data_IF_248207843855
#
_entry.id   IF_248207843855
#
_cell.length_a   1.000
_cell.length_b   1.000
_cell.length_c   1.000
_cell.angle_alpha   90.00
_cell.angle_beta   90.00
_cell.angle_gamma   90.00
#
_symmetry.space_group_name_H-M   'P 1'
#
loop_
_entity.id
_entity.type
_entity.pdbx_description
1 polymer ?
#
# COMPACT_ATOMS: atom_id res chain seq x y z
N UNK A 1 22.18 10.13 -6.87
CA UNK A 1 20.61 10.87 -7.07
C UNK A 1 20.18 12.27 -6.52
N UNK A 2 20.88 12.79 -4.97
CA UNK A 2 20.22 13.85 -4.98
C UNK A 2 19.34 13.87 -4.00
N UNK A 3 18.32 12.86 -4.03
CA UNK A 3 17.14 12.65 -3.48
C UNK A 3 17.23 12.76 -2.07
N UNK A 4 16.36 13.82 -1.43
CA UNK A 4 16.01 13.99 0.35
C UNK A 4 15.12 13.14 0.71
N UNK A 5 15.27 11.55 0.90
CA UNK A 5 14.59 10.82 1.30
C UNK A 5 14.10 11.46 2.63
N UNK A 6 12.95 11.92 2.89
CA UNK A 6 12.03 12.47 3.84
C UNK A 6 11.89 10.98 5.14
N UNK A 7 11.74 10.06 4.79
CA UNK A 7 10.90 9.35 5.70
C UNK A 7 11.28 7.60 5.54
N UNK A 8 11.80 6.94 6.52
CA UNK A 8 11.74 5.30 5.97
C UNK A 8 10.95 4.73 6.83
N UNK A 9 10.19 3.46 5.93
CA UNK A 9 9.57 2.96 6.13
C UNK A 9 9.37 1.38 6.50
N UNK A 10 9.78 0.74 7.62
CA UNK A 10 10.58 -0.69 7.43
C UNK A 10 9.99 -1.26 8.38
N UNK A 11 10.42 -2.66 8.58
CA UNK A 11 9.65 -3.67 9.06
C UNK A 11 10.31 -3.53 10.80
N UNK A 12 10.58 -2.74 11.13
CA UNK A 12 11.62 -2.89 12.27
C UNK A 12 10.79 -2.07 13.61
N UNK A 13 9.33 -2.86 13.42
CA UNK A 13 8.34 -2.58 15.15
C UNK A 13 8.08 -0.84 14.86
N UNK A 14 8.37 -0.23 14.05
CA UNK A 14 7.16 0.70 14.31
C UNK A 14 7.17 1.83 13.14
N UNK A 15 5.84 1.07 12.13
CA UNK A 15 5.51 1.41 11.15
C UNK A 15 4.54 2.60 10.99
N UNK A 16 4.82 4.04 11.70
CA UNK A 16 4.41 5.26 11.57
C UNK A 16 5.71 5.90 12.10
N UNK A 17 5.89 7.11 11.21
CA UNK A 17 7.21 8.68 11.90
C UNK A 17 6.81 8.72 13.40
N UNK A 18 8.06 8.80 13.99
CA UNK A 18 7.36 9.01 15.28
C UNK A 18 6.60 10.84 15.57
N UNK A 19 6.89 11.45 14.24
CA UNK A 19 5.94 12.62 14.69
C UNK A 19 4.61 12.76 13.59
N UNK A 20 3.96 11.77 13.11
CA UNK A 20 3.12 11.66 12.33
C UNK A 20 1.87 11.80 13.22
N UNK A 21 1.12 13.01 13.10
CA UNK A 21 0.10 13.49 13.01
C UNK A 21 -1.20 12.77 12.70
N UNK A 22 -1.64 11.94 13.16
CA UNK A 22 -3.14 11.39 12.73
C UNK A 22 -4.22 11.50 13.01
N UNK A 23 -5.08 12.46 12.19
CA UNK A 23 -6.87 12.26 12.59
C UNK A 23 -6.89 11.24 12.15
N UNK A 24 -8.07 10.77 13.16
CA UNK A 24 -8.56 9.52 12.99
C UNK A 24 -10.07 9.39 11.86
N UNK A 25 -10.58 10.29 11.46
CA UNK A 25 -11.46 10.74 10.87
C UNK A 25 -10.74 10.79 8.98
N UNK A 26 -9.87 11.54 8.85
CA UNK A 26 -8.61 11.17 7.39
C UNK A 26 -8.16 10.22 7.48
N UNK A 27 -7.57 9.59 8.25
CA UNK A 27 -7.31 8.31 8.43
C UNK A 27 -8.11 6.73 7.78
N UNK A 28 -9.33 7.33 8.02
CA UNK A 28 -10.30 6.15 7.56
C UNK A 28 -10.76 6.46 6.51
N UNK A 29 -10.66 7.91 6.51
CA UNK A 29 -11.03 8.11 4.23
C UNK A 29 -9.84 7.49 3.56
N UNK A 30 -8.78 7.65 4.32
CA UNK A 30 -7.51 7.14 3.36
C UNK A 30 -7.21 5.57 3.40
N UNK A 31 -7.46 4.92 4.43
CA UNK A 31 -7.78 3.86 4.18
C UNK A 31 -8.56 3.13 3.33
N UNK A 32 -10.03 3.46 3.91
CA UNK A 32 -11.26 3.25 2.54
C UNK A 32 -10.87 3.48 0.93
N UNK A 33 -10.51 4.59 1.08
CA UNK A 33 -9.65 4.19 -0.62
C UNK A 33 -9.04 4.14 -1.30
N UNK A 34 -7.89 3.51 -0.17
CA UNK A 34 -6.57 2.42 -0.99
C UNK A 34 -7.36 1.01 -1.09
N UNK A 35 -8.47 0.52 0.10
CA UNK A 35 -8.91 -0.49 0.01
C UNK A 35 -9.56 -0.57 -1.12
N UNK A 36 -10.53 0.09 -1.70
CA UNK A 36 -11.49 0.15 -2.68
C UNK A 36 -10.86 -0.01 -4.32
N UNK A 37 -9.50 0.83 -3.98
CA UNK A 37 -9.03 1.07 -4.80
C UNK A 37 -8.07 -0.18 -5.52
N UNK A 38 -7.64 -0.96 -4.36
CA UNK A 38 -6.96 -2.26 -4.55
C UNK A 38 -8.41 -3.69 -4.66
N UNK A 39 -9.10 -3.09 -4.79
CA UNK A 39 -10.25 -4.42 -4.67
C UNK A 39 -9.98 -5.36 -3.34
N UNK A 40 -10.04 -5.03 -2.44
CA UNK A 40 -9.48 -5.63 -1.59
C UNK A 40 -10.08 -5.50 0.03
N UNK A 41 -11.62 -4.33 -0.20
CA UNK A 41 -12.83 -3.83 0.53
C UNK A 41 -13.41 -5.09 1.87
N UNK A 42 -13.82 -5.86 0.16
CA UNK A 42 -14.50 -7.22 1.20
C UNK A 42 -14.16 -8.00 2.31
N UNK A 43 -12.47 -7.75 2.19
CA UNK A 43 -11.80 -8.91 3.36
C UNK A 43 -11.23 -7.87 4.33
N UNK A 44 -11.77 -6.84 4.79
CA UNK A 44 -11.44 -5.35 5.64
C UNK A 44 -11.35 -6.03 6.86
N UNK A 45 -12.47 -7.00 6.93
CA UNK A 45 -12.61 -7.29 8.65
C UNK A 45 -12.00 -8.87 8.66
N UNK A 46 -11.28 -9.40 7.99
CA UNK A 46 -10.90 -10.73 8.04
C UNK A 46 -9.63 -10.62 8.68
N UNK A 47 -9.51 -12.04 9.21
CA UNK A 47 -7.98 -11.96 9.79
C UNK A 47 -7.33 -12.40 8.63
N UNK A 48 -5.61 -12.77 8.77
CA UNK A 48 -4.73 -12.96 7.81
C UNK A 48 -4.71 -13.91 7.47
N UNK A 49 -5.42 -15.14 8.06
CA UNK A 49 -5.13 -16.47 7.63
C UNK A 49 -6.47 -16.93 7.15
N UNK A 50 -7.66 -15.74 7.27
CA UNK A 50 -8.84 -15.94 6.18
C UNK A 50 -8.73 -15.38 4.74
N UNK A 51 -7.69 -14.40 4.86
CA UNK A 51 -7.56 -13.82 3.32
C UNK A 51 -6.47 -14.60 1.95
N UNK A 52 -6.53 -14.90 0.61
CA UNK A 52 -5.59 -14.95 -0.13
C UNK A 52 -4.05 -14.52 -0.24
N UNK A 53 -3.20 -15.39 -1.21
CA UNK A 53 -2.07 -15.05 -1.14
C UNK A 53 -2.21 -13.58 -1.98
N UNK A 54 -2.83 -13.23 -3.36
CA UNK A 54 -2.83 -11.99 -3.53
C UNK A 54 -3.81 -10.72 -2.55
N UNK A 55 -4.58 -11.04 -1.71
CA UNK A 55 -5.02 -10.20 -1.07
C UNK A 55 -4.68 -10.02 0.19
N UNK A 56 -3.39 -10.52 0.67
CA UNK A 56 -2.53 -9.97 1.55
C UNK A 56 -1.38 -9.09 1.09
N UNK A 57 -0.86 -9.62 -0.73
CA UNK A 57 -0.01 -8.67 -1.35
C UNK A 57 -1.01 -6.97 -1.51
N UNK A 58 -1.96 -7.00 -1.96
CA UNK A 58 -2.83 -6.06 -2.20
C UNK A 58 -2.96 -5.22 -0.65
N UNK A 59 -3.00 -6.21 0.06
CA UNK A 59 -2.90 -5.22 1.94
C UNK A 59 -1.86 -4.75 2.39
N UNK A 60 -0.40 -5.10 1.54
CA UNK A 60 1.01 -5.02 1.97
C UNK A 60 0.92 -3.65 1.16
N UNK A 61 0.68 -3.75 0.02
CA UNK A 61 0.36 -2.86 -1.22
C UNK A 61 0.05 -1.14 -0.28
N UNK A 62 -0.87 -1.55 0.19
CA UNK A 62 -1.73 -0.86 0.21
C UNK A 62 -1.50 0.22 1.66
N UNK A 63 -0.88 -0.41 2.98
CA UNK A 63 -0.59 -0.21 4.23
C UNK A 63 1.33 0.86 3.79
N UNK A 64 1.47 0.68 2.23
CA UNK A 64 2.66 1.25 2.34
C UNK A 64 2.47 2.58 1.38
N UNK A 65 1.02 2.64 0.58
CA UNK A 65 0.80 3.78 0.02
C UNK A 65 -0.25 4.49 0.80
N UNK A 66 -0.36 4.35 1.73
CA UNK A 66 -1.18 4.76 2.90
C UNK A 66 -0.03 5.97 3.38
N UNK A 67 0.67 5.77 3.73
CA UNK A 67 1.78 6.51 4.37
C UNK A 67 2.78 7.83 3.23
N UNK A 68 1.84 7.55 1.65
CA UNK A 68 2.51 8.81 0.63
C UNK A 68 4.31 8.50 0.65
N UNK A 69 4.55 7.77 0.50
CA UNK A 69 6.39 7.29 0.43
C UNK A 69 6.71 8.10 -0.87
N UNK A 70 8.02 8.93 -0.39
CA UNK A 70 8.90 9.38 -1.90
C UNK A 70 9.51 7.74 -2.70
N UNK A 71 9.45 7.04 -1.76
CA UNK A 71 10.41 5.91 -2.63
C UNK A 71 9.57 4.83 -2.34
N UNK A 72 9.17 4.03 -3.20
CA UNK A 72 8.57 2.86 -3.41
C UNK A 72 8.89 1.73 -3.79
N UNK A 73 10.32 0.47 -3.23
CA UNK A 73 10.72 -0.45 -3.41
C UNK A 73 9.90 -1.50 -3.49
N UNK A 74 9.90 -2.26 -4.21
CA UNK A 74 9.47 -3.34 -4.55
C UNK A 74 10.13 -4.60 -5.12
N UNK A 75 10.39 -5.71 -4.58
CA UNK A 75 10.69 -7.22 -4.73
C UNK A 75 9.59 -8.03 -5.86
N UNK A 76 9.12 -8.40 -7.07
CA UNK A 76 8.71 -9.04 -7.08
C UNK A 76 7.17 -8.76 -6.69
N UNK A 77 6.35 -7.82 -6.60
CA UNK A 77 5.41 -6.85 -5.86
C UNK A 77 3.86 -7.69 -6.46
N UNK A 78 4.07 -8.17 -7.75
CA UNK A 78 2.61 -8.88 -8.45
C UNK A 78 3.07 -10.18 -8.58
N UNK A 79 3.99 -11.11 -7.97
CA UNK A 79 3.96 -12.46 -8.45
C UNK A 79 3.07 -13.71 -7.80
N UNK A 80 2.27 -12.97 -6.94
CA UNK A 80 1.08 -13.65 -6.43
C UNK A 80 -0.16 -13.07 -6.59
N UNK A 81 -0.34 -12.62 -8.10
CA UNK A 81 -1.41 -12.23 -8.15
C UNK A 81 -1.70 -12.84 -9.73
N UNK A 82 -3.58 -12.63 -9.90
CA UNK A 82 -3.82 -13.60 -10.99
C UNK A 82 -3.44 -12.43 -12.07
N UNK A 83 -3.54 -12.70 -13.55
CA UNK A 83 -3.15 -11.79 -14.62
C UNK A 83 -3.85 -10.49 -14.66
N UNK A 84 -5.27 -10.81 -14.60
CA UNK A 84 -6.16 -9.35 -14.75
C UNK A 84 -5.63 -8.57 -13.48
N UNK A 85 -5.56 -9.00 -12.37
CA UNK A 85 -5.62 -8.46 -11.12
C UNK A 85 -3.90 -7.52 -11.45
N UNK A 86 -2.74 -8.43 -11.85
CA UNK A 86 -1.91 -7.73 -11.74
C UNK A 86 -1.47 -6.83 -12.99
N UNK A 87 -1.99 -6.92 -14.23
CA UNK A 87 -2.34 -5.78 -14.95
C UNK A 87 -2.80 -4.30 -14.36
N UNK A 88 -4.10 -4.72 -13.90
CA UNK A 88 -4.63 -3.69 -13.54
C UNK A 88 -3.65 -2.68 -12.08
N UNK A 89 -2.34 -3.48 -11.40
CA UNK A 89 -2.16 -3.13 -10.38
C UNK A 89 -0.27 -2.26 -11.32
N UNK A 90 -0.14 -2.93 -11.90
CA UNK A 90 0.91 -2.50 -12.95
C UNK A 90 0.84 -1.15 -13.86
N UNK A 91 -0.45 -0.62 -14.23
CA UNK A 91 -1.13 0.58 -14.54
C UNK A 91 -1.17 1.76 -13.36
N UNK A 92 -1.52 1.06 -12.35
CA UNK A 92 -1.88 1.96 -10.99
C UNK A 92 -0.61 2.32 -10.57
N UNK A 93 0.87 1.70 -10.51
CA UNK A 93 1.98 1.67 -9.96
C UNK A 93 2.27 2.72 -10.90
N UNK A 94 2.30 2.51 -12.54
CA UNK A 94 2.77 3.50 -13.44
C UNK A 94 2.40 4.58 -13.17
N UNK A 95 0.81 4.53 -12.99
CA UNK A 95 0.18 6.17 -13.07
C UNK A 95 0.57 6.79 -11.80
N UNK A 96 0.98 6.45 -10.93
CA UNK A 96 1.42 6.98 -9.17
C UNK A 96 2.97 7.47 -9.46
N UNK A 97 3.89 6.69 -10.16
CA UNK A 97 5.05 6.99 -10.36
C UNK A 97 5.48 8.60 -11.71
N UNK A 98 4.36 8.77 -12.16
CA UNK A 98 3.95 9.83 -12.98
C UNK A 98 3.52 11.14 -12.55
N UNK A 99 2.72 10.94 -10.99
CA UNK A 99 2.16 12.43 -10.53
C UNK A 99 3.10 12.90 -9.71
N UNK A 100 4.05 12.17 -9.19
CA UNK A 100 5.14 12.92 -8.17
C UNK A 100 6.39 13.86 -8.73
#
# INVERSE_FOLDING_TARGET
>A
LGMKIRKFYGPDGRHVPRNANFNKDKAKTVVDYWLDRLSIRDVADKYPGQVSGGQRQRAAIARTLVLNPDILLMDEPFSALDAPTRENLEALTLKLGREV
#
